data_IF_092966396256
#
_entry.id   IF_092966396256
#
_cell.length_a   1.000
_cell.length_b   1.000
_cell.length_c   1.000
_cell.angle_alpha   90.00
_cell.angle_beta   90.00
_cell.angle_gamma   90.00
#
_symmetry.space_group_name_H-M   'P 1'
#
loop_
_entity.id
_entity.type
_entity.pdbx_description
1 polymer ?
#
# COMPACT_ATOMS: atom_id res chain seq x y z
N UNK A 1 -11.97 11.65 19.47
CA UNK A 1 -11.10 10.91 19.93
C UNK A 1 -11.63 9.22 19.49
N UNK A 2 -12.68 9.03 20.57
CA UNK A 2 -13.02 7.42 20.32
C UNK A 2 -14.26 6.98 19.68
N UNK A 3 -14.53 7.88 18.67
CA UNK A 3 -14.99 7.39 17.70
C UNK A 3 -14.04 7.83 16.11
N UNK A 4 -12.79 7.89 16.27
CA UNK A 4 -11.99 8.02 15.19
C UNK A 4 -11.13 6.80 15.33
N UNK A 5 -10.87 6.42 16.65
CA UNK A 5 -10.04 4.98 16.54
C UNK A 5 -10.98 3.95 16.15
N UNK A 6 -12.80 3.79 16.62
CA UNK A 6 -13.46 3.03 15.99
C UNK A 6 -14.28 2.90 14.36
N UNK A 7 -13.47 4.09 13.68
CA UNK A 7 -13.75 4.60 12.91
C UNK A 7 -12.51 3.94 11.93
N UNK A 8 -10.91 4.29 12.07
CA UNK A 8 -9.63 3.67 11.77
C UNK A 8 -9.80 2.32 11.69
N UNK A 9 -10.14 1.50 13.05
CA UNK A 9 -10.32 0.25 12.95
C UNK A 9 -11.80 -0.72 12.24
N UNK A 10 -12.43 -0.17 11.84
CA UNK A 10 -13.69 -0.36 10.69
C UNK A 10 -13.63 0.08 9.37
N UNK A 11 -12.64 1.06 9.11
CA UNK A 11 -12.28 1.20 7.63
C UNK A 11 -12.01 -0.22 6.61
N UNK A 12 -12.40 -0.64 5.46
CA UNK A 12 -12.02 -1.32 4.60
C UNK A 12 -10.75 -0.71 4.04
N UNK A 13 -9.58 -1.16 3.38
CA UNK A 13 -8.01 -0.86 2.97
C UNK A 13 -8.45 -1.68 1.57
N UNK A 14 -8.70 -0.86 0.88
CA UNK A 14 -8.79 -1.83 -0.56
C UNK A 14 -7.44 -1.48 -1.56
N UNK A 15 -7.16 -2.72 -2.16
CA UNK A 15 -5.63 -3.30 -2.52
C UNK A 15 -5.96 -3.56 -4.47
N UNK A 16 -7.06 -3.28 -4.44
CA UNK A 16 -7.64 -3.95 -5.71
C UNK A 16 -7.15 -2.69 -6.93
N UNK A 17 -6.46 -2.80 -7.53
CA UNK A 17 -6.04 -1.89 -8.73
C UNK A 17 -7.62 -1.98 -9.98
N UNK A 18 -8.28 -2.90 -9.70
CA UNK A 18 -9.20 -3.13 -10.93
C UNK A 18 -10.42 -2.18 -10.16
N UNK A 19 -10.75 -2.31 -8.83
CA UNK A 19 -11.85 -1.69 -8.55
C UNK A 19 -11.47 0.12 -9.14
N UNK A 20 -10.59 0.60 -9.18
CA UNK A 20 -10.19 1.75 -9.64
C UNK A 20 -10.44 1.98 -11.51
N UNK A 21 -11.00 1.23 -11.62
CA UNK A 21 -11.67 1.50 -13.16
C UNK A 21 -12.67 1.50 -13.50
N UNK A 22 -13.26 1.62 -14.12
CA UNK A 22 -14.85 1.86 -14.80
C UNK A 22 -15.63 0.63 -15.27
N UNK A 23 -17.15 0.85 -14.42
CA UNK A 23 -17.64 -0.73 -14.22
C UNK A 23 -17.84 -0.90 -15.84
N UNK A 24 -17.68 0.05 -16.79
CA UNK A 24 -17.80 -0.48 -18.76
C UNK A 24 -17.04 -0.73 -19.31
N UNK A 25 -15.46 -0.63 -18.47
CA UNK A 25 -14.69 -1.70 -18.58
C UNK A 25 -14.41 -2.99 -19.34
N UNK A 26 -14.13 -3.13 -20.76
CA UNK A 26 -14.35 -5.09 -21.18
C UNK A 26 -13.50 -5.82 -20.12
N UNK A 27 -12.51 -5.16 -19.41
CA UNK A 27 -11.59 -5.89 -18.66
C UNK A 27 -12.78 -6.48 -17.00
N UNK A 28 -13.00 -5.12 -16.67
CA UNK A 28 -14.12 -5.40 -15.76
C UNK A 28 -15.23 -6.11 -15.69
N UNK A 29 -15.79 -6.29 -17.30
CA UNK A 29 -16.71 -7.02 -17.60
C UNK A 29 -16.38 -8.28 -17.41
N UNK A 30 -15.01 -8.29 -18.41
CA UNK A 30 -15.01 -10.09 -18.23
C UNK A 30 -14.51 -10.20 -16.77
N UNK A 31 -13.65 -9.60 -15.91
CA UNK A 31 -13.82 -10.83 -14.59
C UNK A 31 -15.00 -11.16 -13.85
N UNK A 32 -15.71 -10.16 -13.87
CA UNK A 32 -16.90 -10.88 -13.62
C UNK A 32 -17.89 -11.21 -14.07
N UNK A 33 -17.66 -11.92 -15.53
CA UNK A 33 -18.14 -12.91 -16.18
C UNK A 33 -17.39 -14.07 -15.41
N UNK A 34 -15.88 -13.80 -15.49
CA UNK A 34 -15.41 -14.95 -14.92
C UNK A 34 -15.46 -15.37 -13.37
N UNK A 35 -15.71 -14.88 -12.64
CA UNK A 35 -15.98 -14.91 -11.40
C UNK A 35 -17.51 -15.76 -11.11
N UNK A 36 -18.13 -14.80 -11.60
CA UNK A 36 -19.94 -15.24 -11.67
C UNK A 36 -20.20 -16.59 -12.53
N UNK A 37 -19.90 -17.03 -13.45
CA UNK A 37 -20.20 -18.07 -14.42
C UNK A 37 -19.83 -19.30 -14.41
N UNK A 38 -18.06 -18.74 -14.58
CA UNK A 38 -17.09 -19.93 -13.92
C UNK A 38 -16.47 -20.06 -12.80
N UNK A 39 -16.84 -19.09 -11.59
CA UNK A 39 -16.40 -19.30 -10.52
C UNK A 39 -14.43 -19.14 -10.42
N UNK A 40 -14.07 -18.49 -10.93
CA UNK A 40 -12.93 -18.25 -11.36
C UNK A 40 -12.49 -16.89 -10.92
N UNK A 41 -11.61 -16.73 -9.57
CA UNK A 41 -11.81 -15.10 -9.43
C UNK A 41 -10.40 -14.95 -9.41
N UNK A 42 -10.00 -15.27 -8.40
CA UNK A 42 -7.55 -14.95 -8.71
C UNK A 42 -7.10 -16.44 -8.90
N UNK A 43 -5.97 -16.34 -9.50
CA UNK A 43 -5.15 -17.05 -10.24
C UNK A 43 -3.73 -16.69 -9.43
N UNK A 44 -2.71 -17.59 -9.29
CA UNK A 44 -1.30 -17.91 -9.13
C UNK A 44 -0.43 -18.72 -9.45
N UNK A 45 0.48 -18.83 -9.70
CA UNK A 45 1.83 -19.79 -10.25
C UNK A 45 2.36 -19.99 -8.89
N UNK A 46 2.46 -21.39 -8.92
CA UNK A 46 3.66 -22.26 -8.09
C UNK A 46 4.66 -22.53 -8.68
N UNK A 47 5.94 -22.18 -8.65
CA UNK A 47 7.32 -22.74 -9.27
C UNK A 47 7.83 -23.50 -8.07
N UNK A 48 8.13 -25.19 -8.65
CA UNK A 48 8.90 -25.37 -7.64
C UNK A 48 10.27 -25.73 -8.30
N UNK A 49 10.80 -25.47 -7.67
CA UNK A 49 12.62 -26.35 -7.88
C UNK A 49 13.46 -27.60 -7.21
N UNK A 50 14.02 -28.48 -8.17
CA UNK A 50 14.69 -29.59 -7.57
C UNK A 50 13.86 -30.45 -6.58
N UNK A 51 12.63 -30.67 -7.28
CA UNK A 51 11.53 -31.07 -5.91
C UNK A 51 11.44 -32.33 -6.96
N UNK A 52 11.78 -33.75 -6.57
CA UNK A 52 10.84 -35.35 -7.47
C UNK A 52 9.38 -34.86 -7.53
N UNK A 53 8.88 -35.19 -8.52
CA UNK A 53 7.18 -35.32 -8.72
C UNK A 53 6.38 -35.73 -7.84
N UNK A 54 7.13 -37.20 -6.85
CA UNK A 54 6.07 -37.21 -5.89
C UNK A 54 5.51 -36.69 -4.82
N UNK A 55 6.91 -35.84 -4.28
CA UNK A 55 6.81 -34.84 -3.29
C UNK A 55 6.39 -33.59 -3.68
N UNK A 56 6.22 -33.36 -5.08
CA UNK A 56 5.38 -32.34 -6.13
C UNK A 56 3.91 -32.17 -5.82
N UNK A 57 3.59 -33.75 -6.22
CA UNK A 57 2.21 -34.11 -6.11
C UNK A 57 1.57 -34.22 -4.64
N UNK A 58 2.27 -34.62 -3.33
CA UNK A 58 2.01 -34.38 -2.21
C UNK A 58 1.82 -33.04 -1.55
N UNK A 59 2.92 -32.09 -1.88
CA UNK A 59 2.73 -30.48 -2.11
C UNK A 59 1.48 -30.34 -2.84
N UNK A 60 1.48 -30.86 -3.90
CA UNK A 60 -0.29 -30.21 -4.49
C UNK A 60 -1.73 -30.72 -3.86
N UNK A 61 -1.41 -31.78 -3.22
CA UNK A 61 -2.98 -32.71 -2.97
C UNK A 61 -2.49 -31.51 -0.77
N UNK A 62 -1.79 -31.17 -0.56
CA UNK A 62 -1.78 -30.00 0.75
C UNK A 62 -2.39 -28.90 0.15
N UNK A 63 -1.95 -28.13 -0.67
CA UNK A 63 -2.48 -27.28 -1.14
C UNK A 63 -4.03 -26.97 -2.00
N UNK A 64 -4.65 -27.93 -2.47
CA UNK A 64 -5.61 -28.32 -2.53
C UNK A 64 -6.55 -28.39 -1.32
N UNK A 65 -6.36 -29.04 0.42
CA UNK A 65 -6.90 -28.78 1.04
C UNK A 65 -6.92 -26.95 1.95
N UNK A 66 -6.11 -26.32 1.50
CA UNK A 66 -6.09 -24.88 1.78
C UNK A 66 -7.31 -24.24 1.61
N UNK A 67 -7.97 -23.98 2.97
CA UNK A 67 -9.31 -22.98 2.61
C UNK A 67 -9.36 -21.98 1.23
N UNK A 68 -10.62 -21.95 0.35
CA UNK A 68 -10.81 -21.30 -0.72
C UNK A 68 -9.78 -21.44 -2.00
N UNK A 69 -9.19 -22.82 -1.67
CA UNK A 69 -8.38 -23.09 -3.18
C UNK A 69 -9.76 -24.16 -4.15
N UNK A 70 -9.76 -23.17 -5.44
CA UNK A 70 -11.14 -23.73 -5.79
C UNK A 70 -10.15 -25.04 -6.65
N UNK A 71 -8.90 -24.93 -7.62
CA UNK A 71 -8.94 -26.08 -8.49
C UNK A 71 -6.95 -25.73 -8.30
N UNK A 72 -6.64 -27.30 -8.28
CA UNK A 72 -4.94 -26.66 -8.52
C UNK A 72 -4.54 -27.53 -9.62
N UNK A 73 -3.96 -26.76 -10.91
CA UNK A 73 -3.81 -27.69 -12.37
C UNK A 73 -2.53 -27.63 -12.53
N UNK A 74 -1.95 -28.87 -12.35
CA UNK A 74 -0.61 -29.20 -12.63
C UNK A 74 -0.96 -30.05 -14.01
N UNK A 75 0.52 -30.92 -14.57
CA UNK A 75 0.29 -31.85 -15.52
C UNK A 75 -0.25 -33.22 -15.35
N UNK A 76 -0.61 -33.62 -13.74
CA UNK A 76 -1.21 -34.96 -13.60
C UNK A 76 -3.06 -34.66 -13.79
N UNK A 77 -3.17 -33.40 -13.88
CA UNK A 77 -4.69 -32.89 -14.18
C UNK A 77 -5.01 -33.67 -15.11
N UNK A 78 -4.28 -33.34 -16.36
CA UNK A 78 -4.26 -33.64 -18.00
C UNK A 78 -4.02 -35.15 -17.61
N UNK A 79 -2.92 -35.87 -17.52
CA UNK A 79 -1.80 -37.45 -17.74
C UNK A 79 -2.08 -37.95 -16.15
N UNK A 80 -2.52 -39.24 -16.34
CA UNK A 80 -2.19 -40.07 -14.96
C UNK A 80 -0.95 -39.93 -14.92
N UNK A 81 -0.55 -39.96 -13.29
CA UNK A 81 0.92 -39.65 -12.70
C UNK A 81 1.62 -41.48 -13.21
N UNK A 82 1.18 -41.94 -13.33
CA UNK A 82 1.39 -43.34 -13.92
C UNK A 82 1.87 -43.37 -15.43
N UNK A 83 1.93 -42.81 -15.65
CA UNK A 83 2.21 -42.06 -17.63
C UNK A 83 3.32 -41.76 -17.08
N UNK A 84 4.28 -42.38 -17.89
CA UNK A 84 6.21 -42.00 -17.72
C UNK A 84 6.10 -40.52 -18.90
N UNK A 85 6.78 -39.33 -17.96
CA UNK A 85 6.48 -38.26 -18.92
C UNK A 85 7.87 -38.09 -20.08
N UNK A 86 8.13 -39.16 -20.27
CA UNK A 86 9.21 -38.99 -21.66
C UNK A 86 8.16 -39.71 -22.60
N UNK A 87 6.95 -40.17 -22.27
CA UNK A 87 5.52 -40.12 -23.24
C UNK A 87 4.57 -39.04 -23.47
N UNK A 88 5.35 -37.92 -22.55
CA UNK A 88 3.98 -36.65 -22.74
C UNK A 88 4.55 -36.22 -23.62
N UNK A 89 3.26 -35.97 -24.88
CA UNK A 89 4.03 -34.64 -26.17
C UNK A 89 4.82 -33.81 -25.79
N UNK A 90 6.24 -33.17 -25.90
CA UNK A 90 6.70 -32.18 -25.62
C UNK A 90 6.51 -30.92 -25.23
N UNK A 91 5.49 -30.17 -26.48
CA UNK A 91 4.65 -29.29 -26.20
C UNK A 91 4.10 -29.11 -24.91
N UNK A 92 3.50 -30.35 -24.12
CA UNK A 92 2.58 -30.11 -22.74
C UNK A 92 3.83 -30.00 -21.87
N UNK A 93 4.77 -30.79 -22.36
CA UNK A 93 5.88 -31.41 -21.40
C UNK A 93 6.62 -29.76 -20.36
N UNK A 94 6.91 -29.06 -21.95
CA UNK A 94 7.81 -27.82 -21.61
C UNK A 94 6.83 -26.76 -21.10
N UNK A 95 5.45 -26.67 -21.22
CA UNK A 95 4.59 -25.62 -20.91
C UNK A 95 4.78 -26.01 -19.12
N UNK A 96 5.12 -27.06 -18.61
CA UNK A 96 4.58 -27.36 -17.09
C UNK A 96 6.04 -27.32 -16.53
N UNK A 97 6.69 -27.78 -17.08
CA UNK A 97 8.24 -28.45 -16.70
C UNK A 97 9.23 -27.93 -17.51
N UNK A 98 10.61 -27.08 -16.78
CA UNK A 98 11.82 -27.27 -17.45
C UNK A 98 12.71 -28.23 -16.48
N UNK A 99 14.05 -28.47 -17.27
CA UNK A 99 15.29 -29.37 -16.44
C UNK A 99 15.50 -29.26 -15.06
N UNK A 100 14.61 -28.45 -14.45
CA UNK A 100 14.79 -28.22 -12.76
C UNK A 100 13.66 -27.63 -12.07
N UNK A 101 12.55 -27.25 -12.87
CA UNK A 101 11.72 -27.01 -12.26
C UNK A 101 10.24 -26.97 -12.51
N UNK A 102 8.98 -27.28 -11.75
CA UNK A 102 7.83 -27.66 -12.54
C UNK A 102 6.75 -26.42 -12.09
N UNK A 103 5.97 -26.21 -12.77
CA UNK A 103 4.64 -25.25 -12.44
C UNK A 103 3.30 -25.63 -12.48
N UNK A 104 2.57 -25.18 -11.31
CA UNK A 104 1.21 -24.97 -11.02
C UNK A 104 0.59 -24.07 -11.22
N UNK A 105 -0.74 -24.00 -11.90
CA UNK A 105 -2.06 -22.90 -11.74
C UNK A 105 -2.30 -23.36 -10.22
N UNK A 106 -2.99 -22.38 -9.51
CA UNK A 106 -3.86 -22.42 -8.45
C UNK A 106 -4.86 -21.52 -8.78
N UNK A 107 -6.46 -21.60 -8.62
CA UNK A 107 -7.32 -21.33 -9.12
C UNK A 107 -8.26 -20.73 -7.51
N UNK A 108 -8.61 -19.36 -6.99
CA UNK A 108 -9.03 -19.62 -5.97
C UNK A 108 -10.75 -19.17 -6.20
N UNK A 109 -11.46 -19.03 -4.93
CA UNK A 109 -12.83 -18.68 -5.29
C UNK A 109 -13.21 -17.20 -5.29
N UNK A 110 -12.38 -16.45 -4.21
CA UNK A 110 -11.90 -15.40 -3.86
C UNK A 110 -11.61 -14.04 -4.93
N UNK A 111 -12.27 -12.99 -4.89
CA UNK A 111 -11.66 -12.02 -6.18
C UNK A 111 -9.95 -11.86 -5.92
N UNK A 112 -8.95 -11.13 -6.83
CA UNK A 112 -7.75 -10.89 -6.36
C UNK A 112 -7.10 -10.46 -5.32
N UNK A 113 -7.87 -9.16 -4.35
CA UNK A 113 -7.74 -8.38 -3.62
C UNK A 113 -8.51 -9.06 -2.28
N UNK A 114 -9.36 -10.20 -2.71
CA UNK A 114 -10.13 -10.61 -1.51
C UNK A 114 -9.18 -10.81 -0.01
N UNK A 115 -9.57 -10.50 1.25
CA UNK A 115 -8.97 -10.85 2.20
C UNK A 115 -8.58 -12.42 2.61
N UNK A 116 -9.64 -13.24 1.92
CA UNK A 116 -9.56 -14.88 2.04
C UNK A 116 -8.63 -15.03 0.73
N UNK A 117 -8.44 -14.95 -0.22
CA UNK A 117 -7.46 -15.20 -1.28
C UNK A 117 -5.96 -14.56 -1.01
N UNK A 118 -5.60 -13.95 -0.18
CA UNK A 118 -4.62 -13.25 0.49
C UNK A 118 -4.40 -14.08 1.53
N UNK A 119 -5.07 -14.46 2.22
CA UNK A 119 -4.86 -15.55 3.70
C UNK A 119 -4.46 -17.23 3.16
N UNK A 120 -5.23 -17.23 1.96
CA UNK A 120 -4.80 -18.72 1.56
C UNK A 120 -3.50 -18.81 0.98
N UNK A 121 -2.70 -17.26 0.01
CA UNK A 121 -1.72 -17.49 -0.34
C UNK A 121 -0.53 -17.36 0.41
N UNK A 122 -0.75 -17.25 1.87
CA UNK A 122 0.22 -17.01 3.16
C UNK A 122 0.42 -18.17 3.50
N UNK A 123 -1.11 -19.31 3.34
CA UNK A 123 -0.81 -20.27 4.37
C UNK A 123 -0.05 -20.87 2.80
N UNK A 124 -0.65 -21.17 1.72
CA UNK A 124 0.37 -21.78 0.61
C UNK A 124 1.83 -21.16 0.88
N UNK A 125 2.06 -20.13 0.95
CA UNK A 125 3.52 -19.99 1.12
C UNK A 125 4.15 -20.66 2.32
N UNK A 126 3.52 -20.45 3.46
CA UNK A 126 3.65 -21.49 4.65
C UNK A 126 4.19 -22.66 4.49
N UNK A 127 3.13 -23.40 3.23
CA UNK A 127 3.35 -24.97 3.26
C UNK A 127 4.17 -25.06 2.34
N UNK A 128 4.80 -24.38 1.43
CA UNK A 128 5.96 -24.18 0.43
C UNK A 128 7.27 -23.88 1.29
N UNK A 129 8.04 -24.90 1.10
CA UNK A 129 9.58 -24.25 1.29
C UNK A 129 10.29 -23.72 0.55
N UNK A 130 11.38 -23.56 1.09
CA UNK A 130 12.70 -22.43 0.08
C UNK A 130 13.05 -22.97 -1.14
N UNK A 131 12.19 -24.01 -1.26
CA UNK A 131 12.60 -24.34 -3.20
C UNK A 131 10.82 -24.26 -4.09
N UNK A 132 10.30 -23.52 -3.33
CA UNK A 132 8.85 -23.08 -3.82
C UNK A 132 8.90 -21.42 -4.09
N UNK A 133 8.31 -21.03 -5.35
CA UNK A 133 7.94 -19.79 -5.46
C UNK A 133 6.53 -19.85 -5.93
N UNK A 134 5.93 -18.89 -5.01
CA UNK A 134 4.66 -18.45 -5.40
C UNK A 134 4.68 -17.02 -6.23
N UNK A 135 3.97 -17.40 -7.25
CA UNK A 135 4.33 -15.84 -8.34
C UNK A 135 2.39 -15.66 -8.60
N UNK A 136 2.04 -14.59 -9.84
CA UNK A 136 0.75 -14.27 -10.01
C UNK A 136 0.27 -13.11 -9.50
N UNK A 137 -0.86 -12.49 -9.83
CA UNK A 137 -1.52 -11.17 -9.62
C UNK A 137 -1.74 -11.34 -8.15
N UNK A 138 -2.13 -12.35 -7.76
CA UNK A 138 -2.82 -12.80 -6.61
C UNK A 138 -2.00 -12.71 -5.29
N UNK A 139 -0.98 -13.21 -5.51
CA UNK A 139 0.57 -13.40 -4.95
C UNK A 139 1.10 -12.03 -4.84
N UNK A 140 1.02 -11.12 -5.98
CA UNK A 140 1.71 -9.49 -5.83
C UNK A 140 1.15 -8.93 -5.38
N UNK A 141 -0.35 -8.59 -5.60
CA UNK A 141 -1.28 -7.64 -4.32
C UNK A 141 -0.95 -8.26 -3.11
N UNK A 142 -1.11 -9.19 -2.70
CA UNK A 142 -0.45 -9.88 -1.60
C UNK A 142 0.90 -9.42 -0.82
N UNK A 143 1.53 -9.68 -1.57
CA UNK A 143 3.08 -8.74 -1.21
C UNK A 143 2.89 -7.52 -1.17
N UNK A 144 1.97 -6.78 -2.23
CA UNK A 144 1.97 -5.21 -1.86
C UNK A 144 1.13 -4.91 -0.77
N UNK A 145 0.63 -5.67 -0.15
CA UNK A 145 -0.29 -5.25 0.64
C UNK A 145 0.50 -5.27 2.08
N UNK A 146 1.54 -6.44 2.03
CA UNK A 146 2.07 -6.94 3.47
C UNK A 146 3.35 -5.89 3.81
N UNK A 147 3.90 -5.66 2.57
CA UNK A 147 4.81 -4.31 1.91
C UNK A 147 4.41 -2.97 2.33
N UNK A 148 3.06 -2.58 2.09
CA UNK A 148 2.57 -1.05 2.32
C UNK A 148 2.27 -1.60 3.96
N UNK A 149 1.49 -2.37 4.71
CA UNK A 149 1.00 -2.45 5.99
C UNK A 149 2.60 -2.67 7.15
N UNK A 150 3.96 -2.79 6.54
CA UNK A 150 5.32 -2.63 6.91
C UNK A 150 5.86 -1.40 7.14
N UNK A 151 6.03 -1.09 6.07
CA UNK A 151 6.70 0.17 5.30
C UNK A 151 6.10 1.01 5.97
N UNK A 152 4.92 1.45 5.66
CA UNK A 152 4.25 2.55 5.74
C UNK A 152 4.69 3.46 7.20
N UNK A 153 4.25 2.84 8.65
CA UNK A 153 4.80 3.34 9.70
C UNK A 153 6.45 3.68 9.83
N UNK A 154 7.13 3.00 9.13
CA UNK A 154 8.64 3.33 8.78
C UNK A 154 8.74 4.90 8.01
N UNK A 155 8.28 5.24 6.96
CA UNK A 155 8.38 6.35 6.58
C UNK A 155 7.28 7.66 6.99
N UNK A 156 6.36 6.99 7.34
CA UNK A 156 5.48 8.47 8.01
C UNK A 156 6.21 8.68 9.37
N UNK A 157 7.17 7.90 10.03
CA UNK A 157 8.01 7.64 11.75
C UNK A 157 9.41 8.69 10.69
N UNK A 158 9.61 8.47 9.90
CA UNK A 158 10.73 8.91 8.59
C UNK A 158 10.12 10.23 8.43
N UNK A 159 9.36 11.24 8.08
CA UNK A 159 8.59 12.30 7.70
C UNK A 159 8.09 13.16 9.02
N UNK A 160 7.67 12.42 10.29
CA UNK A 160 7.29 13.05 11.30
C UNK A 160 9.11 13.69 11.51
N UNK A 161 9.45 12.76 11.78
CA UNK A 161 11.34 12.91 12.35
C UNK A 161 11.77 14.51 11.71
N UNK A 162 12.18 13.91 10.68
CA UNK A 162 12.46 15.12 9.44
C UNK A 162 11.74 16.47 9.54
N UNK A 163 10.25 16.40 9.63
CA UNK A 163 9.44 17.87 9.86
C UNK A 163 9.87 18.14 11.53
N UNK A 164 9.67 17.63 12.62
CA UNK A 164 10.21 18.29 13.72
C UNK A 164 11.93 18.80 13.75
N UNK A 165 12.62 17.85 12.86
CA UNK A 165 13.85 18.46 12.70
C UNK A 165 13.91 20.38 12.11
N UNK A 166 12.98 20.31 10.72
CA UNK A 166 12.79 21.42 10.30
C UNK A 166 12.16 22.64 11.07
N UNK A 167 10.90 22.42 12.04
CA UNK A 167 11.15 23.14 12.66
C UNK A 167 11.53 23.59 13.77
N UNK A 168 12.27 22.79 14.44
CA UNK A 168 13.30 23.33 15.30
C UNK A 168 14.55 24.14 14.76
N UNK A 169 14.75 24.30 13.31
CA UNK A 169 15.62 25.12 12.89
C UNK A 169 15.12 26.24 12.70
N UNK A 170 13.81 26.38 12.37
CA UNK A 170 13.30 27.46 12.03
C UNK A 170 12.54 27.98 13.54
N UNK A 171 12.02 27.56 14.29
CA UNK A 171 11.21 28.48 15.50
C UNK A 171 12.25 28.27 16.57
N UNK A 172 12.43 29.65 17.09
CA UNK A 172 12.64 29.84 17.62
C UNK A 172 12.54 29.37 19.65
N UNK A 173 11.13 28.49 19.95
CA UNK A 173 11.28 27.93 20.77
C UNK A 173 11.00 26.04 20.79
N UNK A 174 11.56 25.22 21.63
CA UNK A 174 11.62 24.30 21.64
C UNK A 174 9.99 23.39 21.89
N UNK A 175 9.66 24.22 22.79
CA UNK A 175 8.19 23.87 22.77
C UNK A 175 6.90 23.43 21.31
N UNK A 176 7.40 24.14 20.96
CA UNK A 176 6.05 24.90 20.04
C UNK A 176 6.51 23.76 18.86
N UNK A 177 7.11 23.01 18.34
CA UNK A 177 7.39 21.95 17.01
C UNK A 177 6.20 21.02 18.06
N UNK A 178 6.57 20.56 19.25
CA UNK A 178 6.10 19.33 19.60
C UNK A 178 4.34 19.74 20.10
N UNK A 179 4.29 20.64 19.96
CA UNK A 179 2.76 21.36 20.21
C UNK A 179 1.76 20.95 19.27
N UNK A 180 2.61 21.43 17.83
CA UNK A 180 2.22 21.53 16.58
C UNK A 180 2.26 20.07 15.84
N UNK A 181 3.20 19.11 16.10
CA UNK A 181 3.27 17.88 15.88
C UNK A 181 2.03 17.22 16.59
N UNK A 182 1.68 17.22 17.78
CA UNK A 182 0.47 16.60 18.17
C UNK A 182 -0.47 16.89 17.72
N UNK A 183 -0.90 18.29 17.06
CA UNK A 183 -2.05 18.73 16.83
C UNK A 183 -2.51 18.49 15.57
N UNK A 184 -1.18 17.67 14.36
CA UNK A 184 -1.23 17.31 13.10
C UNK A 184 -1.38 15.92 13.03
N UNK A 185 -0.99 15.25 14.42
CA UNK A 185 -1.42 13.90 15.01
C UNK A 185 -2.33 13.57 14.90
N UNK A 186 -2.96 14.29 15.94
CA UNK A 186 -4.71 14.83 16.23
C UNK A 186 -5.71 14.82 15.05
N UNK A 187 -5.10 15.34 13.90
CA UNK A 187 -5.82 15.68 12.65
C UNK A 187 -5.92 14.93 11.45
N UNK A 188 -4.46 13.99 11.86
CA UNK A 188 -4.78 12.77 10.75
C UNK A 188 -5.27 11.87 11.29
N UNK A 189 -5.59 11.55 13.00
CA UNK A 189 -6.84 10.75 13.13
C UNK A 189 -7.91 11.17 12.93
N UNK A 190 -8.43 11.72 13.08
CA UNK A 190 -9.60 12.62 13.17
C UNK A 190 -9.76 12.20 11.47
N UNK A 191 -8.97 12.96 10.48
CA UNK A 191 -9.34 12.34 8.75
C UNK A 191 -9.33 11.19 8.75
N UNK A 192 -8.47 10.12 9.26
CA UNK A 192 -8.34 8.62 9.04
C UNK A 192 -9.46 8.04 9.07
N UNK A 193 -9.91 8.45 10.49
CA UNK A 193 -10.69 8.42 11.23
C UNK A 193 -12.68 8.12 10.71
N UNK A 194 -12.83 9.53 9.54
CA UNK A 194 -13.67 9.81 9.28
C UNK A 194 -14.14 8.98 7.77
N UNK A 195 -13.21 8.38 7.43
CA UNK A 195 -13.04 7.72 6.06
C UNK A 195 -14.17 6.26 6.82
N UNK A 196 -14.62 6.26 7.59
CA UNK A 196 -15.50 5.06 8.01
C UNK A 196 -17.17 5.44 7.74
N UNK A 197 -17.32 6.91 7.08
CA UNK A 197 -18.20 7.06 6.10
C UNK A 197 -18.17 7.08 4.79
N UNK A 198 -16.95 6.64 4.18
CA UNK A 198 -16.31 6.57 3.00
C UNK A 198 -16.48 5.41 2.62
N UNK A 199 -16.32 4.30 3.44
CA UNK A 199 -16.50 3.35 3.55
C UNK A 199 -15.73 2.40 2.99
N UNK A 200 -14.89 2.12 1.07
CA UNK A 200 -13.42 1.79 1.57
C UNK A 200 -12.57 2.80 0.90
N UNK A 201 -11.34 2.79 1.28
CA UNK A 201 -10.76 3.88 1.15
C UNK A 201 -9.35 2.72 -0.15
N UNK A 202 -8.71 3.84 -0.85
CA UNK A 202 -7.30 3.25 -1.04
C UNK A 202 -6.19 3.08 -0.52
N UNK A 203 -5.19 1.69 -0.65
CA UNK A 203 -4.10 2.19 -0.02
C UNK A 203 -2.90 3.03 -0.17
N UNK A 204 -3.61 3.64 -1.33
CA UNK A 204 -2.27 4.76 -2.01
C UNK A 204 -3.08 6.29 -1.26
N UNK A 205 -4.79 5.94 -0.88
CA UNK A 205 -5.15 7.36 -0.91
C UNK A 205 -4.64 7.22 0.99
N UNK A 206 -4.70 6.35 1.38
CA UNK A 206 -4.59 6.37 2.81
C UNK A 206 -2.85 6.95 3.20
N UNK A 207 -1.81 6.27 2.59
CA UNK A 207 -0.66 6.08 2.82
C UNK A 207 -0.43 8.06 2.43
N UNK A 208 -0.47 8.50 0.82
CA UNK A 208 -0.77 10.04 0.95
C UNK A 208 -1.54 10.81 1.24
N UNK A 209 -2.37 10.42 2.26
CA UNK A 209 -3.22 11.60 3.06
C UNK A 209 -2.36 11.58 4.01
N UNK A 210 -2.18 10.58 4.84
CA UNK A 210 -0.92 11.18 6.49
C UNK A 210 0.11 12.12 5.98
N UNK A 211 0.62 12.07 4.83
CA UNK A 211 2.08 12.67 4.39
C UNK A 211 1.55 13.74 4.29
N UNK A 212 0.70 13.97 2.88
CA UNK A 212 0.16 15.16 2.47
C UNK A 212 -0.49 16.13 3.62
N UNK A 213 -1.41 15.50 4.50
CA UNK A 213 -1.51 16.29 5.42
C UNK A 213 -0.41 16.99 6.80
N UNK A 214 0.22 16.06 6.86
CA UNK A 214 1.50 16.77 7.74
C UNK A 214 1.96 17.53 6.83
N UNK A 215 2.28 17.68 5.68
CA UNK A 215 3.41 18.92 5.06
C UNK A 215 2.51 20.01 4.94
N UNK A 216 0.89 19.86 4.18
CA UNK A 216 0.66 21.24 4.33
C UNK A 216 0.20 21.83 5.42
N UNK A 217 0.08 21.29 6.56
CA UNK A 217 -0.62 21.93 8.17
C UNK A 217 0.46 22.04 8.76
N UNK A 218 2.04 21.69 8.56
CA UNK A 218 2.94 21.85 9.00
C UNK A 218 3.48 23.62 8.62
N UNK A 219 3.51 23.82 7.42
CA UNK A 219 3.58 24.96 6.50
C UNK A 219 2.76 26.11 7.17
N UNK A 220 1.55 25.74 7.21
CA UNK A 220 0.24 26.71 8.04
C UNK A 220 0.88 26.60 8.89
N UNK A 221 1.06 26.22 10.14
CA UNK A 221 1.52 26.01 11.36
C UNK A 221 2.78 27.16 11.75
N UNK A 222 3.36 26.96 10.76
CA UNK A 222 4.89 27.64 10.64
C UNK A 222 4.41 28.90 10.52
N UNK A 223 3.90 29.18 9.26
CA UNK A 223 3.66 30.51 8.89
C UNK A 223 2.05 31.65 9.76
N UNK A 224 1.67 30.50 10.55
CA UNK A 224 0.26 30.81 11.88
C UNK A 224 1.33 31.58 12.95
N UNK A 225 2.34 30.88 13.38
CA UNK A 225 3.33 31.07 14.59
C UNK A 225 4.32 32.39 13.86
N UNK A 226 4.92 32.29 13.19
CA UNK A 226 5.64 33.64 12.35
C UNK A 226 4.30 35.07 12.77
N UNK A 227 3.31 35.22 12.01
CA UNK A 227 2.38 36.16 12.01
C UNK A 227 1.84 36.14 13.28
N UNK A 228 1.45 35.21 14.37
CA UNK A 228 1.34 35.74 15.81
C UNK A 228 2.80 36.71 16.51
N UNK A 229 3.85 36.05 16.28
CA UNK A 229 5.08 36.58 17.04
C UNK A 229 4.63 38.22 16.22
N UNK A 230 4.48 38.34 15.11
CA UNK A 230 4.22 39.87 14.53
C UNK A 230 3.49 40.48 15.21
N UNK A 231 2.44 40.08 15.45
CA UNK A 231 1.18 41.13 15.93
C UNK A 231 1.44 40.95 17.87
N UNK A 232 2.26 40.52 18.30
CA UNK A 232 2.48 40.32 19.95
C UNK A 232 3.65 41.10 20.32
N UNK A 233 4.45 41.45 19.39
CA UNK A 233 6.07 42.44 19.45
C UNK A 233 5.16 43.46 19.66
N UNK A 234 5.50 44.18 20.81
CA UNK A 234 5.21 45.75 21.02
C UNK A 234 5.79 46.53 19.77
N UNK A 235 5.27 47.86 19.97
CA UNK A 235 6.31 48.51 18.64
C UNK A 235 7.49 49.16 18.42
N UNK A 236 8.24 49.16 19.69
CA UNK A 236 9.55 49.20 19.89
C UNK A 236 10.71 47.88 19.41
N UNK A 237 9.89 46.50 19.51
CA UNK A 237 10.60 45.52 19.40
C UNK A 237 10.05 45.43 17.44
N UNK A 238 9.27 45.87 17.27
CA UNK A 238 8.98 45.38 15.98
C UNK A 238 9.95 46.40 14.97
N UNK A 239 10.72 47.41 15.48
CA UNK A 239 11.37 48.57 14.65
C UNK A 239 12.64 47.52 14.80
N UNK A 240 13.04 46.84 15.84
CA UNK A 240 14.35 46.23 16.45
C UNK A 240 14.58 44.66 15.40
N UNK A 241 13.33 44.31 14.98
CA UNK A 241 13.34 42.96 14.54
C UNK A 241 13.31 43.59 13.07
N UNK A 242 12.52 44.26 12.38
CA UNK A 242 12.48 45.09 10.58
C UNK A 242 13.78 45.32 10.91
N UNK A 243 14.90 46.23 11.60
CA UNK A 243 16.07 46.08 11.42
C UNK A 243 16.77 45.41 11.22
N UNK A 244 17.07 44.03 12.00
CA UNK A 244 17.79 43.14 12.15
C UNK A 244 17.43 42.34 10.84
N UNK A 245 15.97 41.79 10.63
CA UNK A 245 15.73 41.20 9.24
C UNK A 245 16.30 41.71 8.07
N UNK A 246 16.02 43.41 8.12
CA UNK A 246 16.53 44.27 7.04
C UNK A 246 17.78 44.28 6.71
N UNK A 247 18.48 43.61 7.39
CA UNK A 247 20.20 43.39 7.20
C UNK A 247 20.45 41.95 6.28
N UNK A 248 19.49 41.01 7.12
CA UNK A 248 19.59 39.63 6.39
C UNK A 248 18.55 39.32 5.35
N UNK A 249 17.73 40.28 4.96
CA UNK A 249 15.87 40.35 4.50
C UNK A 249 16.16 40.31 2.54
N UNK A 250 17.30 40.53 2.18
CA UNK A 250 17.51 40.40 0.77
C UNK A 250 17.69 39.39 -0.37
N UNK A 251 17.43 38.00 0.74
CA UNK A 251 17.75 36.76 0.70
C UNK A 251 16.64 35.81 1.13
N UNK A 252 16.04 36.33 1.64
CA UNK A 252 14.70 35.17 2.25
C UNK A 252 13.78 35.98 1.86
N UNK A 253 13.19 36.01 1.10
CA UNK A 253 11.82 37.01 0.05
C UNK A 253 11.23 36.18 -0.48
N UNK A 254 11.26 34.81 -0.57
CA UNK A 254 10.73 33.44 -0.87
C UNK A 254 10.91 31.84 0.35
N UNK A 255 9.86 32.55 0.97
CA UNK A 255 9.89 31.10 2.15
C UNK A 255 9.08 30.18 1.13
N UNK A 256 9.68 29.01 1.68
CA UNK A 256 9.06 27.82 0.86
C UNK A 256 7.36 27.65 1.15
N UNK A 257 6.59 28.44 1.60
CA UNK A 257 5.17 28.15 1.60
C UNK A 257 4.56 28.84 -0.05
N UNK A 258 5.43 29.88 -0.69
CA UNK A 258 5.42 30.17 -2.32
C UNK A 258 5.55 29.02 -3.23
N UNK A 259 6.68 27.50 -2.90
CA UNK A 259 6.87 26.71 -3.64
C UNK A 259 5.98 25.54 -3.41
N UNK A 260 5.39 25.25 -2.75
CA UNK A 260 4.32 24.56 -2.46
C UNK A 260 3.04 25.22 -3.33
N UNK A 261 2.46 25.74 -3.23
CA UNK A 261 1.33 26.67 -3.35
C UNK A 261 1.60 26.81 -4.89
N UNK A 262 3.02 27.24 -5.42
CA UNK A 262 3.19 27.34 -7.16
C UNK A 262 3.22 25.92 -7.67
N UNK A 263 3.40 25.07 -7.06
CA UNK A 263 3.54 23.36 -7.70
C UNK A 263 2.25 22.74 -7.59
N UNK A 264 1.76 22.74 -6.33
CA UNK A 264 0.69 22.00 -6.13
C UNK A 264 -1.22 22.77 -6.24
N UNK A 265 -0.90 24.18 -6.88
CA UNK A 265 -2.33 24.71 -7.32
C UNK A 265 -2.45 23.75 -8.83
N UNK A 266 -1.95 23.37 -9.66
CA UNK A 266 -2.15 22.69 -11.37
C UNK A 266 -2.76 21.18 -11.08
N UNK A 267 -2.07 21.02 -9.72
CA UNK A 267 -3.05 19.60 -9.29
C UNK A 267 -3.96 19.03 -9.08
N UNK A 268 -4.91 20.64 -8.25
CA UNK A 268 -6.20 20.21 -7.59
C UNK A 268 -7.17 21.10 -9.18
N UNK A 269 -6.51 21.47 -9.87
CA UNK A 269 -7.63 21.92 -11.13
C UNK A 269 -7.67 21.07 -12.14
N UNK A 270 -7.27 20.00 -12.00
CA UNK A 270 -7.24 18.68 -13.15
C UNK A 270 -7.68 17.26 -12.45
#
# INVERSE_FOLDING_TARGET
>A
MIPAVIGIANTRINYDMLNYLPEDMYTIIGQNELMEDFGKGAFSFIIVEDMPNKDVAALKAKIEQVDHVDTVIWYDTLFDLSVPMELLPDKIYTEFNTDHSTMMAVFFDGSTSADITMDAIREIRALCGKQCYVSGMSALVTDLKDLCEQEEPIYVGIAVALACGAMLLFLDSWLVPFVFLASIGMMIFLNLGSNIFMGEISYITKALSAVLQLAVTMDYSIFLWESYGWRICPMGCRHRIAAEYGKHGKEREFGPSLFVFTYFAPLMNS
#
